data_IF_305667491958
#
_entry.id   IF_305667491958
#
_cell.length_a   1.000
_cell.length_b   1.000
_cell.length_c   1.000
_cell.angle_alpha   90.00
_cell.angle_beta   90.00
_cell.angle_gamma   90.00
#
_symmetry.space_group_name_H-M   'P 1'
#
loop_
_entity.id
_entity.type
_entity.pdbx_description
1 polymer ?
#
# COMPACT_ATOMS: atom_id res chain seq x y z
N UNK A 1 -0.22 12.75 -1.24
CA UNK A 1 1.21 12.33 -0.48
C UNK A 1 1.26 12.26 0.89
N UNK A 2 0.46 12.95 1.33
CA UNK A 2 0.57 12.94 3.47
C UNK A 2 0.53 11.32 3.63
N UNK A 3 -1.05 10.45 3.29
CA UNK A 3 -1.62 9.66 3.62
C UNK A 3 -0.50 8.12 3.31
N UNK A 4 -0.15 8.31 1.89
CA UNK A 4 0.89 7.49 1.27
C UNK A 4 2.07 7.32 2.01
N UNK A 5 2.74 8.49 2.50
CA UNK A 5 3.93 8.55 3.47
C UNK A 5 3.63 7.99 4.74
N UNK A 6 2.17 8.09 5.35
CA UNK A 6 1.82 7.38 6.60
C UNK A 6 1.65 5.94 6.33
N UNK A 7 1.37 5.88 5.05
CA UNK A 7 1.36 3.94 5.14
C UNK A 7 2.56 3.56 5.07
N UNK A 8 3.34 4.50 4.72
CA UNK A 8 4.98 3.76 3.95
C UNK A 8 5.14 3.59 5.49
N UNK A 9 5.37 4.47 6.18
CA UNK A 9 5.50 3.91 7.70
C UNK A 9 5.16 3.25 8.62
N UNK A 10 4.22 3.18 8.92
CA UNK A 10 3.62 1.90 9.51
C UNK A 10 3.87 0.38 8.86
N UNK A 11 3.77 0.18 8.23
CA UNK A 11 4.64 -0.66 7.27
C UNK A 11 5.99 -1.11 7.14
N UNK A 12 7.25 -0.17 7.18
CA UNK A 12 8.20 0.06 7.40
C UNK A 12 8.48 -0.47 9.58
N UNK A 13 7.54 0.28 10.07
CA UNK A 13 7.70 -0.15 11.77
C UNK A 13 6.90 -1.58 12.09
N UNK A 14 5.91 -2.03 11.28
CA UNK A 14 5.79 -3.36 11.32
C UNK A 14 6.90 -4.43 10.82
N UNK A 15 7.43 -4.02 9.47
CA UNK A 15 8.68 -5.42 9.05
C UNK A 15 9.82 -5.35 10.23
N UNK A 16 10.01 -3.81 10.88
CA UNK A 16 10.85 -3.70 11.42
C UNK A 16 10.72 -4.79 12.64
N UNK A 17 9.46 -4.75 13.30
CA UNK A 17 9.13 -5.04 14.47
C UNK A 17 8.98 -6.76 14.34
N UNK A 18 8.49 -7.33 13.42
CA UNK A 18 8.28 -8.67 13.05
C UNK A 18 10.38 -9.31 13.01
N UNK A 19 11.24 -8.35 12.49
CA UNK A 19 11.98 -8.45 12.15
C UNK A 19 13.04 -8.99 13.69
N UNK A 20 12.51 -7.79 14.48
CA UNK A 20 12.63 -8.03 15.93
C UNK A 20 12.35 -9.42 17.06
N UNK A 21 11.23 -9.55 16.35
CA UNK A 21 10.36 -10.78 17.08
C UNK A 21 11.22 -11.86 16.90
N UNK A 22 11.84 -11.96 15.61
CA UNK A 22 12.40 -13.05 15.07
C UNK A 22 13.38 -13.05 15.81
N UNK A 23 14.15 -12.23 15.78
CA UNK A 23 15.49 -11.80 16.42
C UNK A 23 15.39 -12.58 18.11
N UNK A 24 14.36 -12.05 18.82
CA UNK A 24 14.53 -12.39 19.95
C UNK A 24 13.61 -13.69 20.09
N UNK A 25 13.02 -14.11 19.36
CA UNK A 25 12.89 -15.65 19.12
C UNK A 25 13.58 -16.76 19.18
N UNK A 26 14.75 -16.15 18.00
CA UNK A 26 16.00 -17.09 17.74
C UNK A 26 17.40 -17.29 19.18
N UNK A 27 17.14 -15.74 20.07
CA UNK A 27 17.82 -15.14 21.34
C UNK A 27 17.72 -15.90 22.53
N UNK A 28 15.95 -16.38 22.35
CA UNK A 28 15.36 -17.13 23.41
C UNK A 28 15.26 -18.64 23.26
N UNK A 29 15.11 -19.17 22.49
CA UNK A 29 15.66 -20.47 21.93
C UNK A 29 17.09 -21.10 22.08
N UNK A 30 18.14 -20.15 21.49
CA UNK A 30 19.60 -20.12 21.95
C UNK A 30 19.92 -20.40 23.18
N UNK A 31 19.18 -19.33 24.15
CA UNK A 31 19.22 -20.07 26.15
C UNK A 31 18.63 -20.68 26.14
N UNK A 32 17.28 -20.71 25.84
CA UNK A 32 16.83 -22.41 26.38
C UNK A 32 17.28 -23.59 26.50
N UNK A 33 17.61 -23.94 25.16
CA UNK A 33 18.64 -24.40 24.68
C UNK A 33 19.73 -24.89 25.37
N UNK A 34 20.89 -23.87 25.64
CA UNK A 34 21.76 -23.84 26.84
C UNK A 34 21.56 -24.22 28.06
N UNK A 35 20.56 -23.82 28.47
CA UNK A 35 20.15 -23.79 29.75
C UNK A 35 19.85 -25.40 29.75
N UNK A 36 18.91 -25.81 29.07
CA UNK A 36 19.38 -27.38 29.24
C UNK A 36 20.26 -28.08 29.23
N UNK A 37 21.50 -27.73 28.52
CA UNK A 37 22.73 -28.35 28.14
C UNK A 37 23.47 -27.94 29.67
N UNK A 38 23.37 -26.86 30.07
CA UNK A 38 23.91 -26.75 31.43
C UNK A 38 23.40 -27.48 32.66
N UNK A 39 21.91 -27.65 32.48
CA UNK A 39 21.53 -28.29 33.44
C UNK A 39 22.17 -29.58 33.73
N UNK A 40 21.90 -30.41 32.62
CA UNK A 40 22.79 -31.64 32.33
C UNK A 40 24.25 -31.46 32.38
N UNK A 41 24.79 -30.91 31.98
CA UNK A 41 26.41 -31.02 32.56
C UNK A 41 26.39 -30.72 33.79
N UNK A 42 25.53 -29.89 34.75
CA UNK A 42 25.81 -29.94 36.07
C UNK A 42 25.42 -30.96 36.93
N UNK A 43 24.23 -31.97 36.55
CA UNK A 43 23.94 -33.21 36.59
C UNK A 43 24.74 -34.18 36.74
N UNK A 44 25.84 -34.22 35.84
CA UNK A 44 26.42 -35.34 35.20
C UNK A 44 28.10 -34.85 36.11
N UNK A 45 28.07 -33.42 36.37
CA UNK A 45 29.32 -33.19 37.58
C UNK A 45 28.84 -33.39 38.98
N UNK A 46 27.47 -33.28 39.23
CA UNK A 46 27.11 -34.09 40.34
C UNK A 46 27.51 -35.34 40.86
N UNK A 47 26.68 -35.91 39.73
CA UNK A 47 27.23 -37.55 39.42
C UNK A 47 28.43 -38.16 39.97
N UNK A 48 28.84 -37.44 38.86
CA UNK A 48 30.73 -37.56 39.00
C UNK A 48 31.72 -37.11 40.14
N UNK A 49 31.37 -36.11 40.93
CA UNK A 49 31.90 -36.05 42.05
C UNK A 49 31.22 -37.13 42.84
N UNK A 50 29.88 -37.37 42.94
CA UNK A 50 29.54 -38.08 44.17
C UNK A 50 30.63 -39.71 43.91
N UNK A 51 30.65 -40.09 42.58
CA UNK A 51 31.85 -40.98 41.84
C UNK A 51 33.25 -40.88 42.49
N UNK A 52 33.60 -40.12 41.99
CA UNK A 52 35.08 -39.68 42.70
C UNK A 52 35.22 -39.64 44.85
N UNK A 53 34.39 -39.25 45.51
CA UNK A 53 34.40 -39.12 46.82
C UNK A 53 34.49 -40.64 47.30
N UNK A 54 33.12 -41.90 46.47
CA UNK A 54 33.14 -42.58 46.78
C UNK A 54 34.69 -43.66 46.85
N UNK A 55 35.22 -43.14 44.91
CA UNK A 55 36.13 -43.94 45.03
C UNK A 55 37.51 -43.82 45.64
N UNK A 56 37.52 -42.39 46.17
CA UNK A 56 38.67 -41.46 47.00
C UNK A 56 38.89 -41.82 48.73
N UNK A 57 37.33 -42.33 48.83
CA UNK A 57 37.35 -43.00 50.33
C UNK A 57 37.82 -44.24 50.12
N UNK A 58 37.30 -44.63 48.79
CA UNK A 58 37.49 -46.15 49.30
C UNK A 58 39.64 -46.52 48.84
N UNK A 59 40.11 -45.90 47.71
CA UNK A 59 41.10 -45.80 47.77
C UNK A 59 42.29 -45.23 49.41
N UNK A 60 41.68 -44.59 49.34
CA UNK A 60 42.23 -44.07 51.39
C UNK A 60 41.81 -44.91 52.24
N UNK A 61 40.75 -45.86 52.17
CA UNK A 61 41.07 -46.55 53.26
C UNK A 61 42.00 -47.81 52.90
N UNK A 62 42.13 -48.42 51.63
CA UNK A 62 43.05 -48.97 51.25
C UNK A 62 44.45 -48.07 51.68
N UNK A 63 44.70 -47.65 51.41
CA UNK A 63 46.20 -46.76 51.79
C UNK A 63 46.17 -46.54 53.38
N UNK A 64 44.98 -46.19 54.25
CA UNK A 64 45.15 -46.75 55.29
C UNK A 64 45.25 -47.78 56.07
N UNK A 65 44.95 -48.76 55.41
CA UNK A 65 45.19 -50.56 55.84
C UNK A 65 46.66 -50.69 55.38
N UNK A 66 47.07 -50.21 54.23
CA UNK A 66 48.73 -50.81 53.93
C UNK A 66 49.32 -50.05 55.03
N UNK A 67 49.57 -48.53 55.41
CA UNK A 67 50.57 -47.75 56.59
C UNK A 67 50.03 -48.57 57.79
N UNK A 68 49.13 -49.66 57.94
CA UNK A 68 48.69 -50.14 59.56
C UNK A 68 49.48 -51.59 59.02
N UNK A 69 49.48 -52.29 58.13
CA UNK A 69 50.04 -53.34 57.84
C UNK A 69 51.86 -53.47 57.34
N UNK A 70 52.18 -52.47 56.82
CA UNK A 70 53.68 -52.17 56.70
C UNK A 70 54.42 -51.88 57.58
N UNK A 71 54.14 -51.86 58.86
CA UNK A 71 54.43 -50.68 59.85
C UNK A 71 55.01 -52.31 60.77
N UNK A 72 54.60 -53.29 60.70
CA UNK A 72 54.90 -54.24 62.35
C UNK A 72 54.77 -55.96 62.10
N UNK A 73 54.15 -55.99 60.82
CA UNK A 73 55.03 -57.65 61.21
C UNK A 73 54.85 -58.95 59.90
N UNK A 74 55.83 -58.16 58.76
CA UNK A 74 55.74 -59.33 57.86
C UNK A 74 57.40 -59.20 58.14
N UNK A 75 58.14 -58.93 58.54
CA UNK A 75 59.81 -59.33 58.89
C UNK A 75 59.20 -60.45 59.99
N UNK A 76 58.78 -59.95 61.15
CA UNK A 76 58.71 -60.91 62.07
C UNK A 76 58.21 -62.40 61.79
N UNK A 77 56.88 -62.39 60.86
CA UNK A 77 56.30 -63.45 60.82
C UNK A 77 57.01 -64.43 60.07
N UNK A 78 58.09 -63.77 58.75
CA UNK A 78 58.78 -64.75 57.73
C UNK A 78 59.77 -64.94 58.57
N UNK A 79 60.37 -64.40 59.54
CA UNK A 79 61.64 -64.88 60.68
C UNK A 79 60.53 -66.35 61.47
N UNK A 80 59.94 -66.50 61.72
CA UNK A 80 58.59 -67.29 62.77
C UNK A 80 58.48 -68.85 61.85
N UNK A 81 57.80 -68.21 60.75
CA UNK A 81 56.67 -69.22 60.02
C UNK A 81 57.49 -69.76 59.10
N UNK A 82 58.99 -69.88 58.75
CA UNK A 82 59.80 -71.02 58.17
C UNK A 82 59.87 -71.92 57.74
N UNK A 83 58.87 -72.48 57.36
CA UNK A 83 58.32 -73.71 56.51
C UNK A 83 57.27 -74.39 55.60
N UNK A 84 57.75 -73.92 54.29
CA UNK A 84 57.03 -74.66 52.96
C UNK A 84 57.95 -73.12 52.01
N UNK A 85 57.94 -73.85 50.77
CA UNK A 85 58.31 -73.29 49.81
C UNK A 85 56.78 -72.92 49.06
N UNK A 86 56.33 -73.65 48.60
CA UNK A 86 54.85 -73.34 48.37
C UNK A 86 53.82 -72.55 49.21
N UNK A 87 54.29 -71.91 50.21
CA UNK A 87 53.52 -71.15 51.28
C UNK A 87 54.04 -69.94 50.88
N UNK A 88 55.09 -69.90 50.37
CA UNK A 88 55.84 -68.35 49.81
C UNK A 88 55.24 -67.77 48.83
N UNK A 89 55.14 -68.73 47.54
CA UNK A 89 54.39 -68.80 46.56
C UNK A 89 53.28 -68.48 46.09
N UNK A 90 52.68 -68.48 47.44
CA UNK A 90 50.44 -68.94 46.47
C UNK A 90 50.74 -67.15 47.90
N UNK A 91 51.85 -66.88 48.62
CA UNK A 91 51.55 -65.47 49.68
C UNK A 91 52.09 -64.40 48.53
N UNK A 92 53.37 -64.73 47.50
CA UNK A 92 53.63 -63.56 46.67
C UNK A 92 52.43 -63.74 45.37
N UNK A 93 52.12 -64.79 45.12
CA UNK A 93 51.00 -64.78 43.85
C UNK A 93 49.67 -63.93 44.60
N UNK A 94 49.58 -63.84 46.13
CA UNK A 94 48.25 -63.46 46.77
C UNK A 94 48.86 -61.86 46.64
N UNK A 95 50.04 -61.48 47.34
CA UNK A 95 50.44 -60.32 47.36
C UNK A 95 50.44 -59.44 45.58
N UNK A 96 51.04 -60.32 44.48
CA UNK A 96 50.78 -59.87 43.04
C UNK A 96 49.33 -58.72 42.93
N UNK A 97 48.21 -60.07 43.05
CA UNK A 97 47.09 -59.70 42.77
C UNK A 97 46.57 -58.85 43.94
N UNK A 98 46.72 -58.73 45.37
CA UNK A 98 46.05 -57.61 46.04
C UNK A 98 47.06 -56.14 45.81
N UNK A 99 48.29 -56.43 45.30
CA UNK A 99 48.57 -55.18 44.26
C UNK A 99 47.73 -54.39 43.38
N UNK A 100 48.03 -55.72 42.00
CA UNK A 100 46.93 -55.68 40.73
C UNK A 100 45.85 -54.97 41.15
N UNK A 101 45.21 -55.55 41.98
CA UNK A 101 43.33 -54.84 42.71
C UNK A 101 43.75 -53.41 43.06
N UNK A 102 45.05 -53.74 43.94
CA UNK A 102 45.32 -51.63 44.33
C UNK A 102 45.35 -50.88 43.25
N UNK A 103 46.17 -51.07 42.20
CA UNK A 103 46.57 -49.97 41.45
C UNK A 103 45.36 -49.98 40.89
N UNK A 104 44.30 -51.12 40.57
CA UNK A 104 42.69 -51.04 39.67
C UNK A 104 42.37 -49.63 40.29
N UNK A 105 41.97 -49.97 41.90
CA UNK A 105 41.36 -49.10 42.29
C UNK A 105 41.81 -47.59 42.83
N UNK A 106 43.23 -47.61 42.46
CA UNK A 106 43.73 -46.25 42.48
C UNK A 106 43.83 -45.34 41.02
N UNK A 107 44.36 -46.05 40.58
CA UNK A 107 43.79 -45.50 38.63
C UNK A 107 42.20 -45.30 38.64
N UNK A 108 41.36 -46.19 39.07
CA UNK A 108 39.78 -46.03 39.23
C UNK A 108 39.99 -44.64 39.77
N UNK A 109 39.91 -44.16 40.88
CA UNK A 109 39.63 -42.81 41.97
C UNK A 109 40.49 -41.78 41.13
N UNK A 110 41.88 -41.75 40.90
CA UNK A 110 42.08 -41.30 39.71
C UNK A 110 41.47 -40.83 38.60
N UNK A 111 40.87 -41.74 37.69
CA UNK A 111 40.38 -41.45 36.36
C UNK A 111 38.90 -40.49 36.63
N UNK A 112 37.64 -41.17 38.06
CA UNK A 112 36.64 -39.99 38.70
C UNK A 112 37.29 -39.68 38.90
N UNK A 113 38.08 -38.76 39.62
CA UNK A 113 38.58 -37.38 40.02
C UNK A 113 38.45 -36.82 38.99
N UNK A 114 39.34 -37.32 37.91
CA UNK A 114 39.74 -36.02 36.25
C UNK A 114 38.42 -36.29 35.89
N UNK A 115 37.41 -37.35 35.55
CA UNK A 115 36.06 -36.61 34.74
C UNK A 115 35.53 -35.87 35.82
N UNK A 116 35.13 -35.81 36.99
CA UNK A 116 34.37 -34.73 38.08
C UNK A 116 35.13 -33.40 37.87
N UNK A 117 36.64 -33.26 38.16
CA UNK A 117 36.83 -32.03 37.13
C UNK A 117 36.61 -31.37 36.49
N UNK A 118 36.84 -32.44 34.88
CA UNK A 118 36.60 -32.02 33.73
C UNK A 118 34.90 -32.07 33.57
N UNK A 119 33.94 -32.38 34.02
CA UNK A 119 32.85 -32.29 33.82
C UNK A 119 32.50 -30.91 34.58
N UNK A 120 32.91 -30.64 35.98
CA UNK A 120 32.71 -29.23 36.87
C UNK A 120 33.29 -27.99 35.96
N UNK A 121 34.27 -28.35 35.50
CA UNK A 121 34.96 -27.19 34.73
C UNK A 121 33.63 -26.75 33.08
N UNK A 122 33.76 -27.91 32.35
CA UNK A 122 32.59 -27.71 31.42
C UNK A 122 31.05 -27.17 32.21
N UNK A 123 30.94 -27.38 33.31
CA UNK A 123 29.54 -26.75 33.63
C UNK A 123 29.59 -25.29 34.32
N UNK A 124 31.48 -25.33 34.47
CA UNK A 124 30.88 -23.66 34.69
C UNK A 124 31.22 -22.48 33.85
N UNK A 125 31.72 -23.48 32.82
CA UNK A 125 32.01 -22.89 31.45
C UNK A 125 30.92 -22.45 30.77
N UNK A 126 29.54 -23.40 31.25
CA UNK A 126 28.25 -23.52 30.58
C UNK A 126 27.08 -22.40 31.34
N UNK A 127 27.30 -22.21 32.51
CA UNK A 127 27.18 -21.56 33.65
C UNK A 127 27.53 -19.89 33.39
N UNK A 128 28.58 -19.75 33.31
CA UNK A 128 29.08 -18.69 32.36
C UNK A 128 28.82 -17.96 31.13
N UNK A 129 28.68 -19.02 30.00
CA UNK A 129 27.90 -18.88 28.79
C UNK A 129 26.81 -18.74 28.74
N UNK A 130 25.72 -19.11 30.07
CA UNK A 130 24.37 -19.04 30.26
C UNK A 130 23.70 -17.44 30.57
N UNK A 131 24.98 -16.57 31.30
CA UNK A 131 24.67 -15.38 31.96
C UNK A 131 24.91 -13.98 30.15
N UNK A 132 25.72 -14.18 29.62
CA UNK A 132 25.96 -13.62 28.11
C UNK A 132 24.59 -13.52 27.44
N UNK A 133 23.99 -14.91 26.72
CA UNK A 133 22.91 -15.23 26.00
C UNK A 133 21.38 -15.28 27.32
N UNK A 134 21.67 -15.03 28.44
CA UNK A 134 20.10 -14.17 29.31
C UNK A 134 20.09 -12.87 29.07
N UNK A 135 21.81 -12.00 28.76
CA UNK A 135 21.57 -10.76 28.75
C UNK A 135 21.45 -10.73 26.93
N UNK A 136 21.43 -11.27 26.34
CA UNK A 136 21.29 -11.19 24.99
C UNK A 136 19.88 -11.45 24.53
N UNK A 137 19.38 -12.32 24.93
CA UNK A 137 17.53 -12.74 25.00
C UNK A 137 17.29 -10.99 25.82
N UNK A 138 17.38 -10.61 27.04
CA UNK A 138 16.79 -9.95 27.23
C UNK A 138 17.07 -8.32 26.63
N UNK A 139 17.83 -8.23 25.94
CA UNK A 139 18.10 -6.97 24.87
C UNK A 139 17.18 -7.34 24.35
N UNK A 140 17.18 -8.51 23.62
CA UNK A 140 16.27 -8.58 22.31
C UNK A 140 15.16 -8.69 22.14
N UNK A 141 14.19 -9.03 23.61
CA UNK A 141 12.81 -8.74 24.05
C UNK A 141 12.41 -7.27 24.46
N UNK A 142 13.77 -6.69 24.92
CA UNK A 142 13.24 -4.99 24.91
C UNK A 142 12.98 -4.35 24.29
N UNK A 143 13.92 -4.77 22.91
CA UNK A 143 14.42 -4.44 20.89
C UNK A 143 12.77 -4.64 20.90
N UNK A 144 12.31 -5.75 20.71
CA UNK A 144 11.49 -6.27 20.12
C UNK A 144 10.06 -5.15 20.66
N UNK A 145 9.75 -5.02 22.23
CA UNK A 145 8.87 -4.66 22.85
C UNK A 145 9.15 -2.92 22.34
N UNK A 146 9.89 -2.73 22.09
CA UNK A 146 10.45 -1.12 21.62
C UNK A 146 9.90 -1.27 20.29
N UNK A 147 10.15 -1.85 19.32
CA UNK A 147 9.76 -2.17 18.18
C UNK A 147 7.45 -2.32 17.75
N UNK A 148 7.37 -2.51 18.68
CA UNK A 148 5.77 -2.81 18.41
C UNK A 148 5.08 -1.70 19.00
N UNK A 149 5.97 -1.07 19.94
CA UNK A 149 5.32 0.53 20.35
C UNK A 149 5.86 1.01 19.12
N UNK A 150 6.34 1.22 18.57
CA UNK A 150 6.79 2.05 17.73
C UNK A 150 5.37 1.71 16.55
N UNK A 151 4.99 0.29 16.15
CA UNK A 151 4.07 0.28 15.05
C UNK A 151 2.65 0.67 15.75
N UNK A 152 2.29 0.75 17.14
CA UNK A 152 1.47 1.16 18.10
C UNK A 152 1.15 3.20 17.85
N UNK A 153 2.36 3.82 17.84
CA UNK A 153 2.40 4.81 17.55
C UNK A 153 2.00 5.30 15.99
N UNK A 154 2.93 5.04 15.02
CA UNK A 154 2.51 5.12 13.61
C UNK A 154 0.89 4.67 13.23
N UNK A 155 0.54 3.70 13.65
CA UNK A 155 -0.68 3.45 13.72
C UNK A 155 -2.09 4.25 14.39
N UNK A 156 -1.91 4.93 15.55
CA UNK A 156 -2.45 6.09 16.05
C UNK A 156 -2.21 7.63 15.51
N UNK A 157 -1.05 7.73 14.97
CA UNK A 157 -0.49 9.46 14.21
C UNK A 157 -0.98 8.75 12.55
N UNK A 158 -1.39 7.48 11.93
CA UNK A 158 -2.26 7.34 11.04
C UNK A 158 -3.35 7.87 11.05
N UNK A 159 -3.90 7.24 12.31
CA UNK A 159 -5.94 7.61 12.76
C UNK A 159 -6.02 9.12 13.07
N UNK A 160 -5.00 9.47 13.65
CA UNK A 160 -5.25 11.13 13.61
C UNK A 160 -5.31 12.48 12.32
N UNK A 161 -4.35 11.36 12.01
CA UNK A 161 -3.86 12.42 10.13
C UNK A 161 -5.06 11.84 9.16
N UNK A 162 -5.91 10.66 9.43
CA UNK A 162 -6.65 10.11 8.68
C UNK A 162 -8.25 11.26 9.43
N UNK A 163 -8.47 11.61 10.62
CA UNK A 163 -9.15 11.98 11.18
C UNK A 163 -9.48 13.33 10.97
N UNK A 164 -8.37 14.13 11.13
CA UNK A 164 -7.97 15.81 10.43
C UNK A 164 -8.59 15.75 9.49
N UNK A 165 -7.94 15.28 8.16
CA UNK A 165 -8.06 14.91 7.01
C UNK A 165 -9.57 15.10 6.78
N UNK A 166 -10.67 14.23 8.09
CA UNK A 166 -11.78 13.88 7.45
C UNK A 166 -12.87 15.13 8.16
N UNK A 167 -12.41 15.47 9.00
CA UNK A 167 -12.65 16.82 9.68
C UNK A 167 -12.61 18.03 8.87
N UNK A 168 -11.39 18.13 8.14
CA UNK A 168 -11.03 19.53 6.91
C UNK A 168 -12.43 18.85 5.75
N UNK A 169 -12.22 18.07 5.35
CA UNK A 169 -13.10 17.35 4.14
C UNK A 169 -15.24 17.70 4.57
N UNK A 170 -15.03 17.65 5.75
CA UNK A 170 -16.57 18.03 6.63
C UNK A 170 -16.51 19.38 6.48
N UNK A 171 -15.21 20.10 6.97
CA UNK A 171 -15.78 21.71 6.61
C UNK A 171 -15.69 22.23 5.21
N UNK A 172 -14.24 21.60 4.31
CA UNK A 172 -15.08 22.26 3.14
C UNK A 172 -15.90 21.81 2.42
N UNK A 173 -16.67 20.57 2.75
CA UNK A 173 -17.75 20.00 2.06
C UNK A 173 -19.32 21.01 2.47
N UNK A 174 -18.92 21.54 3.81
CA UNK A 174 -20.64 22.21 4.31
C UNK A 174 -20.31 23.77 4.30
N UNK A 175 -19.02 24.83 3.78
CA UNK A 175 -18.30 25.62 3.31
C UNK A 175 -18.72 26.06 1.77
N UNK A 176 -18.70 24.57 1.30
CA UNK A 176 -18.68 24.77 0.00
C UNK A 176 -20.67 24.56 -0.58
N UNK A 177 -21.42 23.82 1.29
CA UNK A 177 -22.65 23.53 0.95
C UNK A 177 -23.67 25.63 0.80
N UNK A 178 -22.87 25.94 2.07
CA UNK A 178 -23.22 27.60 2.30
C UNK A 178 -22.80 28.07 0.97
N UNK A 179 -21.52 27.99 0.58
CA UNK A 179 -21.20 28.79 -0.69
C UNK A 179 -22.18 28.87 -1.69
N UNK A 180 -22.74 27.57 -2.01
CA UNK A 180 -23.75 27.34 -3.19
C UNK A 180 -24.67 27.46 -2.81
N UNK A 181 -25.62 28.03 -1.72
CA UNK A 181 -26.52 28.15 -0.87
C UNK A 181 -26.78 29.81 -1.04
N UNK A 182 -25.85 30.52 -0.93
CA UNK A 182 -25.51 31.62 -1.35
C UNK A 182 -25.59 32.29 -2.72
N UNK A 183 -24.98 31.65 -3.18
CA UNK A 183 -25.01 31.77 -4.96
C UNK A 183 -26.31 31.38 -5.73
N UNK A 184 -26.86 30.34 -5.30
CA UNK A 184 -28.38 30.50 -5.45
C UNK A 184 -29.11 31.38 -4.69
N UNK A 185 -29.19 31.52 -4.00
CA UNK A 185 -29.77 33.01 -3.90
C UNK A 185 -29.60 34.11 -3.98
N UNK A 186 -28.52 34.44 -4.10
CA UNK A 186 -27.81 35.42 -5.12
C UNK A 186 -28.38 35.57 -6.56
N UNK A 187 -28.44 34.46 -6.98
CA UNK A 187 -29.00 34.26 -8.49
C UNK A 187 -30.43 34.21 -8.38
N UNK A 188 -31.29 33.82 -7.61
CA UNK A 188 -32.79 33.94 -7.53
C UNK A 188 -33.14 35.35 -7.63
N UNK A 189 -32.06 36.52 -6.45
CA UNK A 189 -32.87 37.24 -6.66
C UNK A 189 -32.21 38.66 -7.69
N UNK A 190 -31.39 38.57 -8.45
CA UNK A 190 -30.28 38.46 -10.10
C UNK A 190 -31.49 38.26 -11.02
N UNK A 191 -32.13 37.01 -11.09
CA UNK A 191 -32.90 36.42 -12.25
C UNK A 191 -34.45 36.81 -12.02
N UNK A 192 -34.59 37.51 -10.16
CA UNK A 192 -36.06 38.16 -10.19
C UNK A 192 -35.87 39.79 -10.95
N UNK A 193 -35.07 40.73 -10.35
CA UNK A 193 -34.56 41.33 -10.69
C UNK A 193 -34.59 41.67 -12.27
N UNK A 194 -33.68 40.97 -13.15
CA UNK A 194 -33.54 40.43 -14.30
C UNK A 194 -34.87 40.68 -15.16
N UNK A 195 -35.88 39.49 -14.59
CA UNK A 195 -37.21 39.34 -14.64
C UNK A 195 -38.21 40.40 -14.68
N UNK A 196 -38.10 41.22 -13.38
CA UNK A 196 -38.41 42.96 -13.51
C UNK A 196 -37.92 43.36 -14.40
N UNK A 197 -37.05 43.52 -14.55
CA UNK A 197 -36.13 44.64 -15.77
C UNK A 197 -36.57 43.87 -17.56
N UNK A 198 -37.01 43.19 -17.38
CA UNK A 198 -37.31 42.13 -18.84
C UNK A 198 -38.54 42.54 -18.91
N UNK A 199 -39.55 42.31 -17.96
CA UNK A 199 -40.91 42.55 -17.77
C UNK A 199 -41.29 44.16 -18.37
N UNK A 200 -40.39 44.85 -17.53
CA UNK A 200 -40.40 46.12 -17.98
C UNK A 200 -40.10 47.29 -19.17
N UNK A 201 -39.05 46.43 -19.87
CA UNK A 201 -38.82 46.14 -21.29
C UNK A 201 -39.46 45.78 -22.21
N UNK A 202 -40.33 44.73 -21.48
CA UNK A 202 -41.45 43.92 -22.85
C UNK A 202 -42.79 44.34 -22.36
N UNK A 203 -42.92 45.66 -21.62
CA UNK A 203 -44.09 46.18 -21.67
C UNK A 203 -43.68 47.71 -22.33
N UNK A 204 -42.42 48.12 -22.08
CA UNK A 204 -42.08 49.04 -23.50
C UNK A 204 -42.17 48.43 -24.76
N UNK A 205 -41.64 47.64 -25.51
CA UNK A 205 -41.06 46.82 -26.58
C UNK A 205 -42.96 46.43 -26.85
N UNK A 206 -43.36 45.95 -26.17
CA UNK A 206 -45.10 45.85 -26.48
C UNK A 206 -45.81 47.11 -26.48
N UNK A 207 -45.29 48.63 -26.15
CA UNK A 207 -46.25 49.27 -26.80
C UNK A 207 -45.56 49.72 -27.73
N UNK A 208 -43.94 49.68 -28.20
CA UNK A 208 -43.85 50.10 -29.60
C UNK A 208 -44.00 49.01 -30.55
N UNK A 209 -44.02 47.51 -30.36
CA UNK A 209 -44.50 46.48 -30.75
C UNK A 209 -46.23 46.87 -31.62
N UNK A 210 -46.99 47.44 -30.83
CA UNK A 210 -48.11 47.52 -31.08
C UNK A 210 -48.43 48.82 -32.14
N UNK A 211 -47.14 49.60 -32.11
CA UNK A 211 -46.96 50.55 -32.89
C UNK A 211 -46.35 50.13 -34.53
N UNK A 212 -45.22 48.70 -34.43
CA UNK A 212 -44.80 48.48 -35.34
C UNK A 212 -45.36 47.33 -35.73
N UNK A 213 -46.60 46.84 -35.26
CA UNK A 213 -47.50 45.84 -36.17
C UNK A 213 -48.46 46.04 -37.28
N UNK A 214 -47.39 47.67 -37.96
CA UNK A 214 -48.38 48.09 -39.26
C UNK A 214 -47.70 47.73 -40.35
N UNK A 215 -46.97 46.34 -40.27
CA UNK A 215 -45.60 46.11 -41.26
C UNK A 215 -45.17 44.84 -41.38
N UNK A 216 -45.67 43.39 -41.95
CA UNK A 216 -45.39 41.96 -41.79
C UNK A 216 -44.05 42.17 -42.72
N UNK A 217 -43.75 40.81 -43.15
CA UNK A 217 -43.17 39.63 -42.30
C UNK A 217 -42.20 38.91 -41.90
N UNK A 218 -42.17 37.62 -41.59
CA UNK A 218 -41.15 36.96 -40.76
C UNK A 218 -40.13 35.98 -41.08
N UNK A 219 -39.28 35.34 -40.60
CA UNK A 219 -39.14 33.84 -40.73
C UNK A 219 -37.40 33.61 -40.76
N UNK A 220 -37.63 32.17 -39.65
CA UNK A 220 -36.11 31.23 -39.91
C UNK A 220 -35.24 31.07 -38.62
N UNK A 221 -36.11 29.81 -38.31
CA UNK A 221 -35.32 28.70 -37.44
C UNK A 221 -35.64 27.39 -37.49
N UNK A 222 -34.82 26.55 -37.45
CA UNK A 222 -34.62 25.06 -37.65
C UNK A 222 -35.01 24.45 -36.85
N UNK A 223 -36.11 23.58 -37.35
CA UNK A 223 -37.29 22.59 -36.84
C UNK A 223 -36.69 21.74 -36.31
N UNK A 224 -36.98 21.10 -35.14
CA UNK A 224 -36.47 19.52 -34.74
C UNK A 224 -37.25 18.54 -35.00
N UNK A 225 -35.91 17.46 -35.50
CA UNK A 225 -36.97 16.54 -35.35
C UNK A 225 -37.94 15.83 -34.19
N UNK A 226 -38.91 15.08 -34.67
CA UNK A 226 -39.84 14.49 -33.88
C UNK A 226 -38.88 13.69 -32.44
N UNK A 227 -37.36 13.62 -32.41
CA UNK A 227 -37.23 12.84 -31.26
C UNK A 227 -36.30 13.85 -30.37
N UNK A 228 -36.43 15.09 -30.93
CA UNK A 228 -35.65 16.22 -30.02
C UNK A 228 -34.22 16.08 -30.50
N UNK A 229 -33.67 16.11 -31.96
CA UNK A 229 -31.90 16.17 -32.68
C UNK A 229 -32.49 17.40 -34.08
N UNK A 230 -31.12 17.64 -34.03
CA UNK A 230 -31.38 18.67 -35.04
C UNK A 230 -29.67 18.53 -35.50
N UNK A 231 -29.16 19.15 -36.94
CA UNK A 231 -27.91 19.42 -37.25
C UNK A 231 -27.31 20.29 -36.54
N UNK A 232 -26.00 19.92 -35.76
CA UNK A 232 -25.30 20.66 -35.43
C UNK A 232 -24.65 21.78 -36.19
N UNK A 233 -24.27 22.02 -37.81
CA UNK A 233 -24.02 22.81 -39.02
C UNK A 233 -24.52 22.18 -39.96
N UNK A 234 -24.61 23.03 -40.84
CA UNK A 234 -24.92 22.71 -42.05
C UNK A 234 -23.89 22.55 -43.17
N UNK A 235 -23.38 21.71 -44.01
CA UNK A 235 -22.22 21.61 -44.44
C UNK A 235 -21.74 20.03 -44.61
N UNK A 236 -21.14 19.41 -45.55
CA UNK A 236 -20.21 18.22 -45.69
C UNK A 236 -19.42 17.54 -45.14
N UNK A 237 -19.39 16.38 -44.67
CA UNK A 237 -18.47 15.68 -43.92
C UNK A 237 -17.04 15.54 -44.92
N UNK A 238 -16.39 16.27 -44.07
CA UNK A 238 -14.48 16.47 -44.68
C UNK A 238 -14.02 15.46 -44.13
N UNK A 239 -14.13 14.72 -42.53
CA UNK A 239 -13.44 13.66 -41.91
C UNK A 239 -14.52 12.74 -41.40
N UNK A 240 -14.27 11.20 -41.67
CA UNK A 240 -15.36 10.64 -40.98
C UNK A 240 -14.69 10.12 -39.57
N UNK A 241 -15.25 10.02 -38.64
CA UNK A 241 -14.76 9.05 -37.30
C UNK A 241 -14.19 7.71 -37.84
N UNK A 242 -13.33 7.42 -37.09
CA UNK A 242 -12.31 6.17 -36.77
C UNK A 242 -10.78 6.61 -37.52
N UNK A 243 -9.89 5.23 -37.84
CA UNK A 243 -8.62 5.28 -37.87
C UNK A 243 -8.41 6.47 -39.31
N UNK A 244 -7.18 7.12 -38.56
CA UNK A 244 -6.61 8.53 -39.67
C UNK A 244 -5.19 7.75 -39.60
N UNK A 245 -4.35 6.97 -40.68
CA UNK A 245 -3.30 6.76 -40.65
C UNK A 245 -2.63 8.25 -41.17
N UNK A 246 -3.34 9.01 -41.99
CA UNK A 246 -2.62 10.21 -42.94
C UNK A 246 -2.95 11.31 -41.55
N UNK A 247 -2.52 11.79 -40.90
CA UNK A 247 -2.25 12.77 -39.95
C UNK A 247 -2.18 13.78 -40.58
N UNK A 248 -3.46 14.91 -40.70
CA UNK A 248 -4.08 16.20 -41.90
C UNK A 248 -2.84 17.25 -41.47
N UNK A 249 -2.66 17.61 -39.90
CA UNK A 249 -1.82 18.70 -39.15
C UNK A 249 -0.99 18.11 -38.20
N UNK A 250 -0.02 18.98 -37.58
CA UNK A 250 0.72 18.14 -36.90
C UNK A 250 0.48 18.35 -35.27
N UNK A 251 0.41 17.57 -34.08
CA UNK A 251 -0.53 17.26 -32.89
C UNK A 251 -1.64 16.51 -32.63
N UNK A 252 -2.00 15.90 -34.03
CA UNK A 252 -3.26 15.03 -33.90
C UNK A 252 -2.67 13.46 -33.91
N UNK A 253 -4.08 12.69 -33.28
CA UNK A 253 -3.46 11.57 -33.29
C UNK A 253 -4.19 10.59 -35.04
N UNK A 254 -3.87 9.35 -34.55
CA UNK A 254 -3.83 8.14 -35.66
C UNK A 254 -5.66 8.20 -35.40
N UNK A 255 -6.41 7.86 -34.66
CA UNK A 255 -7.54 8.00 -34.90
C UNK A 255 -8.28 9.21 -34.63
N UNK A 256 -9.27 9.58 -35.14
CA UNK A 256 -10.34 10.38 -35.36
C UNK A 256 -11.51 9.89 -34.58
N UNK A 257 -12.02 10.76 -33.33
CA UNK A 257 -13.30 10.68 -31.87
C UNK A 257 -13.87 11.55 -32.40
N UNK A 258 -14.34 12.30 -33.44
CA UNK A 258 -15.49 12.75 -33.96
C UNK A 258 -15.70 12.80 -35.29
N UNK A 259 -16.65 13.65 -36.32
CA UNK A 259 -16.74 13.86 -37.69
C UNK A 259 -16.50 15.34 -37.80
N UNK A 260 -15.51 15.34 -38.65
CA UNK A 260 -15.06 17.02 -39.06
C UNK A 260 -16.58 17.41 -40.51
N UNK A 261 -17.51 18.15 -40.09
CA UNK A 261 -18.57 19.05 -41.32
C UNK A 261 -17.53 20.41 -41.33
N UNK A 262 -17.62 19.93 -42.82
CA UNK A 262 -16.84 21.39 -43.73
C UNK A 262 -18.04 22.41 -43.52
N UNK A 263 -17.62 23.54 -43.07
CA UNK A 263 -18.89 24.67 -43.38
C UNK A 263 -18.45 26.38 -43.68
N UNK A 264 -18.82 27.16 -43.94
CA UNK A 264 -18.25 28.64 -44.23
C UNK A 264 -17.69 29.00 -42.75
N UNK A 265 -16.65 29.56 -42.78
CA UNK A 265 -16.04 30.25 -41.34
C UNK A 265 -17.02 31.39 -41.00
N UNK A 266 -17.75 31.32 -39.62
CA UNK A 266 -18.29 32.00 -39.19
C UNK A 266 -19.75 31.75 -39.17
N UNK A 267 -20.27 30.56 -39.95
CA UNK A 267 -21.49 30.26 -39.84
C UNK A 267 -21.98 29.30 -38.36
N UNK A 268 -23.26 29.77 -38.46
CA UNK A 268 -23.76 29.32 -37.26
C UNK A 268 -23.31 27.96 -36.74
N UNK A 269 -22.95 27.39 -35.59
CA UNK A 269 -23.24 25.85 -35.13
C UNK A 269 -23.98 26.08 -33.89
N UNK A 270 -24.89 24.80 -33.89
CA UNK A 270 -26.37 24.40 -33.06
C UNK A 270 -26.03 23.62 -32.49
N UNK A 271 -26.32 23.67 -31.36
CA UNK A 271 -26.73 22.39 -30.72
C UNK A 271 -27.42 21.33 -30.92
N UNK A 272 -27.28 20.29 -31.56
CA UNK A 272 -27.80 18.98 -31.78
C UNK A 272 -29.04 18.34 -30.94
N UNK A 273 -29.25 18.60 -29.89
CA UNK A 273 -29.87 18.13 -28.87
C UNK A 273 -29.93 19.51 -27.68
N UNK A 274 -31.62 19.42 -27.17
CA UNK A 274 -31.60 20.27 -25.97
C UNK A 274 -30.41 20.18 -24.63
N UNK A 275 -29.81 20.69 -23.52
CA UNK A 275 -28.96 20.09 -22.76
C UNK A 275 -28.20 21.37 -22.26
N UNK A 276 -27.65 20.73 -21.47
CA UNK A 276 -26.00 21.60 -20.30
C UNK A 276 -25.07 21.72 -21.04
N UNK A 277 -24.79 23.20 -21.07
CA UNK A 277 -23.73 23.12 -21.33
C UNK A 277 -22.46 23.02 -20.32
N UNK A 278 -21.73 21.46 -20.37
CA UNK A 278 -21.04 21.75 -19.27
C UNK A 278 -19.27 22.14 -19.48
N UNK A 279 -19.10 22.69 -20.86
CA UNK A 279 -17.42 23.24 -20.85
C UNK A 279 -17.84 23.80 -22.42
N UNK A 280 -17.75 25.32 -22.22
CA UNK A 280 -17.31 26.09 -23.04
C UNK A 280 -15.82 26.69 -23.00
N UNK A 281 -14.71 26.74 -24.18
CA UNK A 281 -13.54 26.96 -23.27
C UNK A 281 -12.59 27.24 -24.39
N UNK A 282 -11.40 27.13 -24.30
CA UNK A 282 -9.95 26.99 -25.24
C UNK A 282 -9.45 25.43 -24.12
N UNK A 283 -9.40 24.15 -25.41
CA UNK A 283 -8.94 22.99 -24.84
C UNK A 283 -8.38 22.56 -25.98
N UNK A 284 -6.72 22.80 -25.66
CA UNK A 284 -5.83 22.00 -26.43
C UNK A 284 -6.05 22.03 -27.86
N UNK A 285 -4.99 20.93 -28.60
CA UNK A 285 -6.16 20.35 -29.83
C UNK A 285 -7.24 21.07 -30.35
N UNK A 286 -8.59 21.11 -29.29
CA UNK A 286 -9.66 21.50 -30.27
C UNK A 286 -10.13 22.68 -30.07
N UNK A 287 -8.90 23.85 -29.65
CA UNK A 287 -9.01 24.85 -30.08
C UNK A 287 -10.25 25.81 -28.82
N UNK A 288 -11.26 26.32 -29.40
CA UNK A 288 -12.92 26.87 -28.99
C UNK A 288 -13.69 25.75 -28.90
N UNK A 289 -13.67 25.03 -27.71
CA UNK A 289 -14.66 24.36 -27.43
C UNK A 289 -15.96 23.98 -27.20
N UNK A 290 -16.80 23.82 -27.15
CA UNK A 290 -18.29 23.13 -26.44
C UNK A 290 -18.59 21.62 -26.19
N UNK A 291 -18.86 21.37 -25.02
CA UNK A 291 -19.41 20.26 -24.70
C UNK A 291 -20.89 20.48 -23.95
N UNK A 292 -21.90 20.04 -24.42
CA UNK A 292 -23.29 19.91 -24.27
C UNK A 292 -23.58 18.14 -23.70
N UNK A 293 -24.41 18.42 -22.54
CA UNK A 293 -24.57 17.05 -21.59
C UNK A 293 -25.92 16.85 -21.62
N UNK A 294 -26.88 16.29 -22.46
CA UNK A 294 -28.36 16.10 -22.93
C UNK A 294 -29.26 15.50 -21.73
N UNK A 295 -28.59 15.09 -20.41
CA UNK A 295 -29.05 14.52 -19.53
C UNK A 295 -29.48 13.08 -19.56
N UNK A 296 -29.48 12.15 -20.48
CA UNK A 296 -29.39 11.05 -20.78
C UNK A 296 -28.62 9.95 -20.83
N UNK A 297 -27.46 10.25 -20.44
CA UNK A 297 -26.03 9.70 -20.84
C UNK A 297 -25.63 10.33 -21.43
N UNK A 298 -26.47 10.95 -22.92
CA UNK A 298 -25.35 11.06 -23.94
C UNK A 298 -24.79 12.70 -23.97
N UNK A 299 -23.61 13.12 -24.54
CA UNK A 299 -23.22 14.27 -24.52
C UNK A 299 -22.63 14.54 -26.46
N UNK A 300 -22.54 15.56 -26.18
CA UNK A 300 -22.19 16.43 -27.99
C UNK A 300 -20.77 17.20 -27.61
N UNK A 301 -20.11 17.23 -28.56
CA UNK A 301 -19.34 18.03 -28.71
C UNK A 301 -18.39 18.96 -29.93
N UNK A 302 -18.54 19.88 -29.63
CA UNK A 302 -18.61 20.91 -31.05
C UNK A 302 -16.67 21.74 -30.60
N UNK A 303 -15.90 21.45 -31.79
CA UNK A 303 -14.65 21.72 -31.63
C UNK A 303 -14.53 23.20 -32.79
N UNK A 304 -13.14 23.41 -32.75
CA UNK A 304 -12.35 24.44 -33.89
C UNK A 304 -13.16 25.71 -34.28
N UNK A 305 -13.82 26.07 -32.96
CA UNK A 305 -15.08 27.56 -33.42
C UNK A 305 -13.71 28.71 -33.05
N UNK A 306 -14.69 29.25 -34.06
CA UNK A 306 -13.79 30.93 -34.21
C UNK A 306 -14.49 31.75 -32.93
N UNK A 307 -15.48 31.55 -32.59
CA UNK A 307 -16.17 32.33 -31.20
C UNK A 307 -17.23 31.14 -30.26
N UNK A 308 -17.64 32.07 -29.36
CA UNK A 308 -18.26 30.40 -28.04
C UNK A 308 -19.34 31.45 -27.78
N UNK A 309 -20.64 30.94 -28.13
CA UNK A 309 -22.05 32.48 -28.13
C UNK A 309 -22.65 31.61 -26.47
N UNK A 310 -22.53 30.79 -25.74
CA UNK A 310 -22.23 29.82 -24.51
C UNK A 310 -22.01 30.33 -23.54
N UNK A 311 -21.81 29.83 -22.51
CA UNK A 311 -21.39 29.05 -21.15
C UNK A 311 -21.63 28.21 -20.54
N UNK A 312 -20.34 27.64 -19.74
CA UNK A 312 -20.87 26.22 -19.21
C UNK A 312 -21.85 26.56 -17.69
N UNK A 313 -22.46 25.68 -18.06
CA UNK A 313 -23.66 26.04 -17.03
C UNK A 313 -25.50 26.30 -17.52
N UNK A 314 -24.80 26.81 -18.64
CA UNK A 314 -26.09 27.30 -19.56
C UNK A 314 -26.83 26.08 -20.33
N UNK A 315 -28.18 26.38 -20.13
CA UNK A 315 -29.05 25.44 -20.79
C UNK A 315 -29.43 25.77 -22.43
N UNK A 316 -29.27 25.24 -23.31
CA UNK A 316 -29.69 25.51 -24.47
C UNK A 316 -30.86 24.22 -25.18
N UNK A 317 -31.80 24.76 -25.88
CA UNK A 317 -32.63 23.93 -26.69
C UNK A 317 -31.92 23.57 -27.88
N UNK A 318 -33.10 22.42 -28.29
CA UNK A 318 -32.11 21.85 -29.48
C UNK A 318 -32.00 22.93 -30.48
N UNK A 319 -31.54 22.98 -31.69
CA UNK A 319 -31.29 24.10 -32.64
C UNK A 319 -30.72 25.29 -32.27
N UNK A 320 -30.47 25.45 -30.43
CA UNK A 320 -30.04 26.67 -30.15
C UNK A 320 -28.74 27.13 -31.03
N UNK A 321 -28.26 28.40 -31.78
CA UNK A 321 -26.99 29.05 -31.78
C UNK A 321 -25.89 28.75 -30.29
N UNK A 322 -25.25 27.96 -30.67
CA UNK A 322 -24.02 28.18 -29.53
C UNK A 322 -22.33 28.68 -29.69
N UNK A 323 -22.27 28.66 -30.84
CA UNK A 323 -21.21 28.94 -31.31
C UNK A 323 -20.75 29.27 -32.92
N UNK A 324 -19.61 29.74 -33.33
CA UNK A 324 -19.05 30.46 -34.79
C UNK A 324 -18.26 29.09 -35.34
N UNK A 325 -18.22 28.75 -36.67
CA UNK A 325 -17.44 27.95 -37.46
C UNK A 325 -16.43 28.25 -37.36
N UNK A 326 -15.02 28.20 -37.45
CA UNK A 326 -13.58 28.12 -37.38
C UNK A 326 -12.26 27.38 -37.75
N UNK A 327 -11.11 27.97 -37.17
CA UNK A 327 -10.35 27.13 -37.28
C UNK A 327 -9.22 27.23 -36.35
N UNK A 328 -9.53 27.06 -35.21
CA UNK A 328 -8.87 27.11 -33.79
C UNK A 328 -8.26 26.16 -33.54
N UNK A 329 -7.61 25.70 -32.68
CA UNK A 329 -6.35 24.92 -32.41
C UNK A 329 -5.80 24.06 -33.46
N UNK A 330 -6.14 22.46 -33.89
CA UNK A 330 -5.72 21.82 -34.46
C UNK A 330 -6.52 21.36 -35.62
N UNK A 331 -6.73 22.20 -36.48
CA UNK A 331 -7.10 22.74 -37.62
C UNK A 331 -7.07 22.96 -39.02
N UNK A 332 -6.78 21.96 -39.84
CA UNK A 332 -6.79 22.33 -41.60
C UNK A 332 -7.46 23.43 -42.19
N UNK A 333 -8.57 23.88 -41.76
CA UNK A 333 -9.48 24.85 -42.34
C UNK A 333 -10.70 25.08 -42.28
N UNK A 334 -11.78 25.92 -42.50
CA UNK A 334 -12.95 26.06 -41.33
C UNK A 334 -13.66 24.82 -41.43
N UNK A 335 -14.66 24.28 -40.57
CA UNK A 335 -14.78 22.67 -39.92
C UNK A 335 -15.25 22.82 -38.64
N UNK A 336 -16.21 22.45 -38.46
CA UNK A 336 -16.94 21.98 -37.06
C UNK A 336 -16.48 20.50 -36.70
N UNK A 337 -15.39 20.29 -35.79
CA UNK A 337 -15.47 19.12 -35.43
C UNK A 337 -16.14 18.83 -34.53
N UNK A 338 -16.94 17.44 -34.38
CA UNK A 338 -18.44 17.34 -33.64
C UNK A 338 -17.88 15.90 -33.36
N UNK A 339 -18.47 15.71 -31.66
CA UNK A 339 -18.39 14.85 -30.97
C UNK A 339 -19.46 14.26 -30.67
N UNK A 340 -19.95 12.85 -30.48
CA UNK A 340 -20.85 12.45 -29.31
C UNK A 340 -20.35 11.28 -28.79
N UNK A 341 -20.92 11.79 -27.44
CA UNK A 341 -20.51 10.55 -26.02
C UNK A 341 -21.96 9.66 -25.60
N UNK A 342 -21.88 8.36 -25.02
CA UNK A 342 -22.17 7.82 -24.68
C UNK A 342 -22.11 7.40 -23.43
N UNK A 343 -22.66 7.52 -22.14
CA UNK A 343 -21.89 7.01 -20.91
C UNK A 343 -20.44 7.35 -20.50
N UNK A 344 -19.73 8.59 -21.00
CA UNK A 344 -18.99 8.87 -21.42
C UNK A 344 -17.77 8.12 -22.21
N UNK A 345 -17.89 7.75 -23.24
CA UNK A 345 -17.17 6.66 -24.45
C UNK A 345 -17.81 7.95 -25.61
N UNK A 346 -16.65 7.83 -26.21
CA UNK A 346 -16.89 8.66 -27.92
C UNK A 346 -17.10 7.80 -28.58
N UNK A 347 -18.11 7.68 -29.23
CA UNK A 347 -19.15 6.95 -30.10
C UNK A 347 -18.75 7.67 -31.61
N UNK A 348 -19.05 6.83 -32.57
CA UNK A 348 -19.35 7.29 -33.78
C UNK A 348 -20.27 8.37 -33.98
N UNK A 349 -20.23 9.41 -34.39
CA UNK A 349 -21.20 10.42 -34.38
C UNK A 349 -22.54 9.97 -35.90
N UNK A 350 -22.01 9.55 -36.92
CA UNK A 350 -22.71 9.46 -37.98
C UNK A 350 -23.65 8.74 -37.73
N UNK A 351 -23.35 7.35 -36.88
CA UNK A 351 -24.08 6.49 -36.17
C UNK A 351 -24.96 6.83 -35.60
N UNK A 352 -24.35 7.73 -34.76
CA UNK A 352 -25.44 8.07 -33.29
C UNK A 352 -26.42 8.66 -33.68
N UNK A 353 -26.19 10.05 -34.75
CA UNK A 353 -27.37 11.41 -35.14
C UNK A 353 -28.00 10.23 -36.55
N UNK A 354 -27.76 9.57 -37.07
CA UNK A 354 -28.33 8.77 -37.72
C UNK A 354 -29.25 7.96 -37.14
N UNK A 355 -29.93 6.88 -35.89
CA UNK A 355 -30.41 6.22 -35.41
C UNK A 355 -31.45 7.23 -34.44
N UNK A 356 -30.80 8.38 -34.54
CA UNK A 356 -31.57 9.58 -33.76
C UNK A 356 -32.51 10.41 -35.17
N UNK A 357 -32.84 9.83 -36.15
CA UNK A 357 -33.25 10.54 -37.47
C UNK A 357 -32.50 11.78 -37.76
N UNK A 358 -31.52 11.94 -38.03
CA UNK A 358 -30.61 13.23 -38.09
C UNK A 358 -29.57 12.55 -39.12
N UNK A 359 -29.33 13.05 -40.44
CA UNK A 359 -28.31 12.08 -41.55
C UNK A 359 -26.91 13.88 -41.02
N UNK A 360 -25.83 13.59 -40.97
CA UNK A 360 -24.74 14.04 -40.92
C UNK A 360 -24.15 14.28 -42.35
N UNK A 361 -24.15 15.46 -42.61
CA UNK A 361 -23.59 15.60 -44.41
C UNK A 361 -24.56 15.77 -45.33
#
# INVERSE_FOLDING_TARGET
MLISGLTTEVDAARAEADRRATDYEAAQSAFDGATLRATNLQNQADEASAAAVVSGEQAGRLAAMLARTGNSDLSLSLFVDGSSASDLLNQLGSMSKLTERMSLVYDSAAADRNSARSLTDQAQIAQQALGVLAETAQTALAEAMASSIRVETALADQQEVAGTLQAQLAVLTEDRAATEADYTAGEVIRRAAEAAAAKARAEQVAAAAAAATASRPAGGGSTPNGQGWTLPVSGWISSAYGARPNKPVAGVGAFHYGTDIAAGCGSNVYAASAGTVVYAGWLGSYGNWVLIDHGDGTQTGYAHNSSLLVSAGQQVSTGATIALVGTTGASSGCHVHFETRVNGARVNPQTFMSDRGVSLG
#
